data_IF_445841949410
#
_entry.id   IF_445841949410
#
_cell.length_a   1.000
_cell.length_b   1.000
_cell.length_c   1.000
_cell.angle_alpha   90.00
_cell.angle_beta   90.00
_cell.angle_gamma   90.00
#
_symmetry.space_group_name_H-M   'P 1'
#
loop_
_entity.id
_entity.type
_entity.pdbx_description
1 polymer ?
#
# COMPACT_ATOMS: atom_id res chain seq x y z
N UNK A 1 3.53 -16.82 35.72
CA UNK A 1 2.51 -16.38 35.08
C UNK A 1 2.32 -15.19 34.37
N UNK A 2 2.21 -16.07 32.92
CA UNK A 2 2.43 -14.55 31.86
C UNK A 2 1.20 -13.84 31.44
N UNK A 3 0.84 -12.79 31.57
CA UNK A 3 -0.65 -11.84 31.53
C UNK A 3 -0.57 -12.32 29.99
N UNK A 4 -2.37 -12.08 29.69
CA UNK A 4 -2.86 -12.55 28.62
C UNK A 4 -2.54 -11.44 27.79
N UNK A 5 -2.04 -11.64 26.56
CA UNK A 5 -1.78 -10.47 25.63
C UNK A 5 -3.04 -10.55 24.63
N UNK A 6 -3.92 -9.31 25.28
CA UNK A 6 -4.78 -8.58 24.60
C UNK A 6 -4.84 -8.17 23.33
N UNK A 7 -5.20 -9.20 22.12
CA UNK A 7 -5.06 -8.78 20.71
C UNK A 7 -6.35 -7.52 20.74
N UNK A 8 -5.74 -6.55 20.44
CA UNK A 8 -5.77 -5.37 20.25
C UNK A 8 -7.21 -5.58 19.20
N UNK A 9 -8.18 -5.31 19.42
CA UNK A 9 -9.51 -5.30 18.70
C UNK A 9 -9.32 -4.94 17.48
N UNK A 10 -9.06 -5.55 16.40
CA UNK A 10 -9.11 -5.13 14.97
C UNK A 10 -10.47 -4.86 14.24
N UNK A 11 -10.96 -3.62 14.05
CA UNK A 11 -11.69 -3.03 13.38
C UNK A 11 -11.67 -3.14 11.77
N UNK A 12 -12.48 -3.17 10.78
CA UNK A 12 -12.21 -3.04 9.27
C UNK A 12 -13.82 -2.40 9.09
N UNK A 13 -13.21 -1.20 8.45
CA UNK A 13 -14.74 -0.29 8.09
C UNK A 13 -14.51 0.09 6.57
N UNK A 14 -15.80 0.05 5.89
CA UNK A 14 -15.85 0.65 4.48
C UNK A 14 -15.37 1.73 4.39
N UNK A 15 -14.83 2.71 3.62
CA UNK A 15 -14.86 3.71 3.15
C UNK A 15 -15.76 3.90 1.91
N UNK A 16 -16.72 5.24 1.85
CA UNK A 16 -17.50 6.03 1.17
C UNK A 16 -16.78 7.00 0.17
N UNK A 17 -16.82 6.87 -1.20
CA UNK A 17 -16.42 7.49 -1.90
C UNK A 17 -17.64 8.44 -1.80
N UNK A 18 -17.04 10.25 -1.16
CA UNK A 18 -18.19 11.22 -1.32
C UNK A 18 -18.46 12.05 -2.81
N UNK A 19 -19.31 12.80 -3.07
CA UNK A 19 -19.58 13.38 -3.87
C UNK A 19 -19.21 14.45 -3.61
N UNK A 20 -18.58 15.01 -2.34
CA UNK A 20 -17.88 16.74 -2.11
C UNK A 20 -17.11 15.83 -0.70
N UNK A 21 -15.73 16.22 -1.67
CA UNK A 21 -14.35 15.98 0.11
C UNK A 21 -14.35 16.96 0.97
N UNK A 22 -15.09 17.61 0.88
CA UNK A 22 -15.57 18.86 2.51
C UNK A 22 -16.81 18.79 2.52
N UNK A 23 -17.82 17.76 2.39
CA UNK A 23 -18.88 17.51 3.51
C UNK A 23 -18.52 16.35 4.37
N UNK A 24 -19.60 16.51 5.49
CA UNK A 24 -19.17 16.11 6.62
C UNK A 24 -19.19 14.80 6.54
N UNK A 25 -19.84 13.83 5.51
CA UNK A 25 -19.98 12.28 5.34
C UNK A 25 -18.58 12.03 5.29
N UNK A 26 -17.71 12.90 4.25
CA UNK A 26 -16.65 12.34 3.53
C UNK A 26 -15.21 12.19 5.07
N UNK A 27 -15.75 12.26 5.83
CA UNK A 27 -14.59 12.18 6.82
C UNK A 27 -13.45 10.83 6.81
N UNK A 28 -14.03 9.90 6.75
CA UNK A 28 -13.32 8.47 6.14
C UNK A 28 -12.93 8.74 5.61
N UNK A 29 -13.09 9.54 4.32
CA UNK A 29 -12.06 9.48 2.87
C UNK A 29 -11.17 10.31 3.21
N UNK A 30 -11.40 11.65 3.93
CA UNK A 30 -9.94 12.69 4.15
C UNK A 30 -9.37 11.73 5.25
N UNK A 31 -9.63 10.89 6.16
CA UNK A 31 -9.00 10.05 6.77
C UNK A 31 -7.65 9.20 5.93
N UNK A 32 -8.61 8.25 5.62
CA UNK A 32 -7.86 7.86 4.35
C UNK A 32 -6.53 8.59 3.65
N UNK A 33 -7.02 9.49 3.29
CA UNK A 33 -6.00 10.44 2.37
C UNK A 33 -4.74 10.46 3.89
N UNK A 34 -5.23 11.17 4.79
CA UNK A 34 -4.43 11.22 5.59
C UNK A 34 -3.57 9.89 5.67
N UNK A 35 -3.89 8.73 5.83
CA UNK A 35 -2.90 7.53 6.28
C UNK A 35 -2.03 7.22 5.24
N UNK A 36 -2.60 7.54 3.96
CA UNK A 36 -1.32 7.28 2.77
C UNK A 36 -0.83 8.20 3.27
N UNK A 37 -0.60 9.77 3.09
CA UNK A 37 0.71 10.43 3.28
C UNK A 37 1.26 10.32 4.43
N UNK A 38 0.50 10.01 5.60
CA UNK A 38 1.81 9.43 6.62
C UNK A 38 2.49 8.14 6.21
N UNK A 39 1.94 7.31 5.71
CA UNK A 39 2.28 6.15 5.64
C UNK A 39 3.80 6.62 4.49
N UNK A 40 3.38 7.32 3.31
CA UNK A 40 4.27 7.84 2.20
C UNK A 40 5.50 8.40 2.79
N UNK A 41 5.16 9.17 3.36
CA UNK A 41 6.15 10.15 4.19
C UNK A 41 7.04 9.14 5.11
N UNK A 42 6.77 8.26 6.04
CA UNK A 42 7.39 7.04 6.70
C UNK A 42 8.08 6.47 5.79
N UNK A 43 7.93 6.23 4.44
CA UNK A 43 8.50 5.81 3.70
C UNK A 43 9.52 5.60 2.85
N UNK A 44 9.09 7.53 2.27
CA UNK A 44 10.10 7.68 1.07
C UNK A 44 10.78 8.95 2.22
N UNK A 45 10.33 9.59 3.19
CA UNK A 45 11.01 10.48 4.28
C UNK A 45 10.60 12.05 3.29
N UNK A 46 11.69 13.22 2.88
CA UNK A 46 11.76 14.40 2.60
C UNK A 46 11.29 14.10 0.81
N UNK A 47 11.34 13.04 0.22
CA UNK A 47 11.08 13.33 -1.19
C UNK A 47 9.49 12.66 -1.74
N UNK A 48 8.50 12.65 -0.25
CA UNK A 48 7.25 12.46 -0.43
C UNK A 48 6.77 13.24 -0.73
N UNK A 49 5.54 13.52 -2.11
CA UNK A 49 4.99 14.55 -2.22
C UNK A 49 3.21 14.04 -1.46
N UNK A 50 2.46 15.21 -0.99
CA UNK A 50 1.51 14.77 -0.24
C UNK A 50 0.09 14.80 -1.66
N UNK A 51 -0.54 13.68 -1.13
CA UNK A 51 -2.27 13.83 -2.74
C UNK A 51 -2.95 14.47 -0.94
N UNK A 52 -3.75 15.42 -1.67
CA UNK A 52 -4.97 16.21 -1.47
C UNK A 52 -6.22 14.75 -1.76
N UNK A 53 -7.47 15.41 -0.63
CA UNK A 53 -8.49 14.16 -0.91
C UNK A 53 -9.11 14.39 -1.89
N UNK A 54 -8.88 15.58 -2.68
CA UNK A 54 -9.43 15.92 -4.00
C UNK A 54 -8.70 15.10 -4.81
N UNK A 55 -7.87 15.37 -5.07
CA UNK A 55 -6.28 14.70 -6.21
C UNK A 55 -6.75 12.71 -5.94
N UNK A 56 -6.83 12.47 -4.83
CA UNK A 56 -7.48 10.97 -4.20
C UNK A 56 -8.89 10.53 -4.75
N UNK A 57 -9.79 11.19 -4.40
CA UNK A 57 -11.06 11.53 -5.28
C UNK A 57 -10.94 11.12 -6.73
N UNK A 58 -10.57 11.87 -7.80
CA UNK A 58 -10.47 11.79 -8.88
C UNK A 58 -9.67 10.70 -9.11
N UNK A 59 -8.81 9.93 -8.71
CA UNK A 59 -8.34 8.77 -8.52
C UNK A 59 -9.52 7.36 -8.13
N UNK A 60 -10.18 7.63 -7.30
CA UNK A 60 -10.50 6.61 -6.98
C UNK A 60 -12.53 6.68 -7.82
N UNK A 61 -12.46 7.62 -8.58
CA UNK A 61 -13.19 7.26 -9.29
C UNK A 61 -13.20 7.09 -11.21
N UNK A 62 -12.17 6.30 -11.39
CA UNK A 62 -11.60 6.32 -12.66
C UNK A 62 -12.24 5.16 -13.26
N UNK A 63 -12.46 4.93 -14.31
CA UNK A 63 -13.31 4.08 -15.77
C UNK A 63 -12.94 2.83 -15.46
N UNK A 64 -11.27 2.68 -15.48
CA UNK A 64 -10.75 1.53 -15.47
C UNK A 64 -10.66 0.53 -14.79
N UNK A 65 -10.91 0.85 -13.37
CA UNK A 65 -11.19 -0.18 -12.72
C UNK A 65 -12.45 0.42 -11.31
N UNK A 66 -12.78 -0.51 -10.64
CA UNK A 66 -13.23 -0.30 -9.26
C UNK A 66 -12.25 -0.36 -7.97
N UNK A 67 -12.34 0.70 -7.19
CA UNK A 67 -11.42 0.50 -6.62
C UNK A 67 -12.67 1.11 -4.93
N UNK A 68 -12.07 0.06 -4.27
CA UNK A 68 -12.62 -0.53 -2.85
C UNK A 68 -11.90 -0.55 -2.20
N UNK A 69 -12.00 0.64 -0.56
CA UNK A 69 -11.03 0.91 0.82
C UNK A 69 -11.90 0.39 1.65
N UNK A 70 -11.24 0.62 3.16
CA UNK A 70 -11.64 0.54 4.06
C UNK A 70 -10.63 1.05 5.22
N UNK A 71 -11.33 1.57 6.29
CA UNK A 71 -9.99 2.22 7.29
C UNK A 71 -9.65 1.03 8.07
N UNK A 72 -8.73 0.63 9.09
CA UNK A 72 -8.58 -0.03 9.66
C UNK A 72 -8.34 0.39 11.12
N UNK A 73 -9.08 0.06 12.30
CA UNK A 73 -8.92 0.68 13.84
C UNK A 73 -8.36 -0.40 14.25
N UNK A 74 -7.53 -0.05 15.27
CA UNK A 74 -7.17 -0.67 16.45
C UNK A 74 -7.48 -0.23 17.85
N UNK A 75 -8.04 -1.16 18.68
CA UNK A 75 -8.46 -0.20 19.84
C UNK A 75 -9.38 1.41 19.32
N UNK A 76 -10.41 0.98 18.35
CA UNK A 76 -10.75 2.05 18.23
C UNK A 76 -9.78 3.62 17.84
N UNK A 77 -8.61 3.24 17.50
CA UNK A 77 -7.65 4.53 17.18
C UNK A 77 -7.12 4.18 15.24
N UNK A 78 -7.54 4.97 14.62
CA UNK A 78 -7.30 4.93 13.48
C UNK A 78 -5.90 3.96 13.23
N UNK A 79 -5.21 3.07 12.47
CA UNK A 79 -4.57 2.10 12.39
C UNK A 79 -3.75 2.33 10.98
N UNK A 80 -4.65 2.30 9.99
CA UNK A 80 -4.65 2.42 8.40
C UNK A 80 -5.42 2.30 7.94
N UNK A 81 -5.13 1.77 6.58
CA UNK A 81 -6.29 1.59 5.49
C UNK A 81 -5.77 -0.02 4.77
N UNK A 82 -6.92 -0.42 4.08
CA UNK A 82 -6.72 -1.59 3.07
C UNK A 82 -7.57 -1.16 2.11
N UNK A 83 -6.94 -1.28 0.34
CA UNK A 83 -7.65 -0.99 -0.57
C UNK A 83 -7.26 -1.90 -1.75
N UNK A 84 -8.47 -2.28 -2.23
CA UNK A 84 -8.34 -3.63 -3.59
C UNK A 84 -8.75 -2.60 -4.88
N UNK A 85 -8.44 -2.81 -5.94
CA UNK A 85 -8.45 -2.40 -7.28
C UNK A 85 -9.16 -3.68 -7.99
N UNK A 86 -10.13 -3.22 -8.68
CA UNK A 86 -10.58 -4.47 -9.82
C UNK A 86 -10.62 -4.07 -10.86
N UNK A 87 -9.61 -4.30 -11.75
CA UNK A 87 -9.56 -3.99 -13.42
C UNK A 87 -10.90 -4.35 -14.14
N UNK A 88 -11.71 -3.19 -15.14
CA UNK A 88 -12.93 -3.64 -15.32
C UNK A 88 -12.94 -4.24 -16.96
N UNK A 89 -11.68 -5.03 -16.80
CA UNK A 89 -10.91 -6.07 -18.32
C UNK A 89 -12.15 -7.15 -18.28
N UNK A 90 -12.64 -6.87 -19.32
CA UNK A 90 -13.28 -8.44 -19.16
C UNK A 90 -12.45 -9.93 -19.53
N UNK A 91 -12.95 -10.79 -18.29
CA UNK A 91 -12.50 -11.85 -18.09
C UNK A 91 -11.16 -11.65 -17.47
N UNK A 92 -11.05 -10.27 -17.06
CA UNK A 92 -9.95 -10.55 -15.83
C UNK A 92 -9.95 -11.39 -14.58
N UNK A 93 -8.60 -12.01 -14.13
CA UNK A 93 -8.92 -12.34 -12.68
C UNK A 93 -8.27 -11.91 -11.86
N UNK A 94 -7.50 -10.52 -11.64
CA UNK A 94 -6.16 -10.08 -11.71
C UNK A 94 -7.59 -9.28 -10.12
N UNK A 95 -6.76 -9.21 -8.67
CA UNK A 95 -6.75 -7.92 -7.82
C UNK A 95 -6.14 -7.45 -7.43
N UNK A 96 -5.70 -5.72 -7.32
CA UNK A 96 -5.05 -5.39 -6.79
C UNK A 96 -4.61 -5.33 -5.05
N UNK A 97 -3.67 -5.57 -4.55
CA UNK A 97 -4.37 -5.24 -2.96
C UNK A 97 -2.98 -4.28 -2.61
N UNK A 98 -3.73 -3.42 -1.69
CA UNK A 98 -2.45 -2.59 -0.70
C UNK A 98 -3.01 -2.44 0.68
N UNK A 99 -2.14 -3.09 1.48
CA UNK A 99 -2.45 -2.43 3.54
C UNK A 99 -1.55 -1.62 3.78
N UNK A 100 -1.76 -0.31 4.43
CA UNK A 100 -0.67 1.15 4.62
C UNK A 100 -1.69 0.70 6.36
N UNK A 101 -0.65 0.60 6.87
CA UNK A 101 -0.46 0.80 8.52
C UNK A 101 0.35 2.04 8.86
N UNK A 102 -0.08 2.49 9.80
CA UNK A 102 0.58 3.64 10.45
C UNK A 102 1.93 3.03 11.20
N UNK A 103 2.66 3.89 11.51
CA UNK A 103 4.25 3.16 12.00
C UNK A 103 3.97 2.92 13.35
N UNK A 104 3.32 3.29 14.24
CA UNK A 104 2.80 3.27 15.33
C UNK A 104 2.22 1.82 15.58
N UNK A 105 1.33 1.22 14.63
CA UNK A 105 0.90 0.04 14.38
C UNK A 105 1.60 -1.50 14.00
N UNK A 106 2.78 -0.55 13.51
CA UNK A 106 3.62 -1.86 12.90
C UNK A 106 4.39 -3.33 13.81
N UNK A 107 4.21 -4.16 13.71
CA UNK A 107 4.42 -4.97 14.47
C UNK A 107 3.95 -6.12 15.05
N UNK A 108 2.47 -5.57 14.74
CA UNK A 108 1.15 -6.28 15.72
C UNK A 108 0.65 -7.16 15.00
N UNK A 109 0.77 -7.33 14.06
CA UNK A 109 -0.15 -8.95 13.08
C UNK A 109 -0.95 -8.09 12.31
N UNK A 110 -1.51 -6.92 12.36
CA UNK A 110 -2.65 -6.09 12.22
C UNK A 110 -2.18 -6.26 10.14
N UNK A 111 -1.27 -6.00 9.57
CA UNK A 111 -0.64 -6.05 8.21
C UNK A 111 -1.18 -7.31 7.63
N UNK A 112 -1.06 -8.71 8.07
CA UNK A 112 -1.44 -9.45 8.02
C UNK A 112 -2.99 -10.37 7.96
N UNK A 113 -3.56 -9.38 9.29
CA UNK A 113 -4.74 -9.82 9.30
C UNK A 113 -5.73 -9.03 8.14
N UNK A 114 -5.69 -7.86 7.87
CA UNK A 114 -5.59 -6.76 6.59
C UNK A 114 -5.76 -7.36 5.05
N UNK A 115 -4.18 -8.00 5.31
CA UNK A 115 -4.16 -8.40 4.07
C UNK A 115 -4.82 -10.01 3.59
N UNK A 116 -5.01 -10.92 4.25
CA UNK A 116 -5.92 -12.17 4.37
C UNK A 116 -7.77 -11.37 4.16
N UNK A 117 -7.33 -10.30 5.32
CA UNK A 117 -8.88 -9.76 4.48
C UNK A 117 -9.20 -9.27 3.17
N UNK A 118 -8.65 -8.56 2.69
CA UNK A 118 -8.60 -8.05 0.78
C UNK A 118 -8.52 -9.57 0.06
N UNK A 119 -7.71 -10.48 0.49
CA UNK A 119 -7.80 -11.52 -0.16
C UNK A 119 -9.19 -11.99 -0.45
N UNK A 120 -9.50 -12.51 0.75
CA UNK A 120 -11.16 -13.47 0.80
C UNK A 120 -12.17 -12.25 0.02
N UNK A 121 -11.83 -10.75 0.32
CA UNK A 121 -12.61 -9.92 -0.60
C UNK A 121 -12.71 -9.99 -2.29
N UNK A 122 -11.56 -10.66 -2.76
CA UNK A 122 -10.71 -10.57 -3.82
C UNK A 122 -11.43 -12.15 -4.42
N UNK A 123 -11.56 -12.93 -3.69
CA UNK A 123 -11.84 -14.39 -4.13
C UNK A 123 -13.26 -14.18 -4.21
N UNK A 124 -13.94 -13.62 -2.92
CA UNK A 124 -15.68 -13.16 -3.52
C UNK A 124 -16.40 -12.79 -4.33
N UNK A 125 -15.33 -11.85 -5.29
CA UNK A 125 -15.51 -11.68 -6.57
C UNK A 125 -15.04 -12.15 -7.84
N UNK A 126 -14.71 -13.55 -7.61
CA UNK A 126 -13.76 -14.02 -8.96
C UNK A 126 -12.32 -13.80 -9.13
N UNK A 127 -11.58 -12.78 -8.00
CA UNK A 127 -10.32 -12.50 -8.27
C UNK A 127 -9.34 -13.66 -7.94
N UNK A 128 -8.47 -14.22 -8.47
CA UNK A 128 -7.82 -15.41 -7.80
C UNK A 128 -6.42 -15.27 -8.42
N UNK A 129 -6.10 -14.44 -8.96
CA UNK A 129 -4.95 -13.43 -9.59
C UNK A 129 -4.41 -12.71 -8.78
N UNK A 130 -3.85 -12.39 -7.64
CA UNK A 130 -3.49 -11.62 -6.04
C UNK A 130 -2.70 -10.70 -6.48
N UNK A 131 -1.92 -9.65 -6.70
CA UNK A 131 -1.30 -8.81 -7.22
C UNK A 131 -1.01 -7.76 -5.83
N UNK A 132 -0.40 -6.68 -4.92
CA UNK A 132 0.25 -6.20 -4.17
C UNK A 132 1.48 -5.26 -4.58
N UNK A 133 1.38 -3.89 -4.57
CA UNK A 133 2.59 -2.98 -4.71
C UNK A 133 2.93 -2.36 -3.28
N UNK A 134 4.34 -3.00 -2.85
CA UNK A 134 5.06 -1.57 -2.18
C UNK A 134 5.97 -0.93 -2.61
N UNK A 135 6.72 0.04 -1.48
CA UNK A 135 7.38 0.88 -1.51
C UNK A 135 8.49 0.34 -0.65
N UNK A 136 9.86 0.35 -1.00
CA UNK A 136 10.78 0.29 -0.04
C UNK A 136 12.09 1.21 -0.63
N UNK A 137 12.94 2.04 0.71
CA UNK A 137 13.29 2.89 0.90
C UNK A 137 14.75 1.94 0.84
N UNK A 138 16.06 2.25 0.32
CA UNK A 138 17.23 1.79 0.04
C UNK A 138 18.01 1.52 1.65
N UNK A 139 17.99 0.54 1.65
CA UNK A 139 18.63 0.09 2.92
C UNK A 139 20.33 -1.57 2.85
N UNK A 140 20.64 -1.20 3.93
CA UNK A 140 21.98 -2.12 3.49
C UNK A 140 21.15 -3.34 4.34
N UNK A 141 22.10 -4.79 3.83
CA UNK A 141 21.17 -6.19 4.54
C UNK A 141 21.01 -6.88 3.61
N UNK A 142 19.91 -7.87 4.09
CA UNK A 142 19.18 -9.42 3.54
C UNK A 142 18.60 -8.34 2.59
N UNK A 143 18.72 -9.17 1.32
CA UNK A 143 18.00 -8.85 0.09
C UNK A 143 16.53 -9.92 -0.45
N UNK A 144 15.63 -9.40 -0.75
CA UNK A 144 14.59 -10.73 -1.78
C UNK A 144 14.86 -10.25 -3.30
N UNK A 145 15.48 -11.43 -3.86
CA UNK A 145 15.44 -11.39 -5.20
C UNK A 145 14.33 -11.54 -6.52
N UNK A 146 13.89 -11.05 -6.83
CA UNK A 146 12.83 -10.98 -8.21
C UNK A 146 12.67 -12.18 -8.75
N UNK A 147 11.95 -13.08 -9.00
CA UNK A 147 11.41 -14.44 -9.30
C UNK A 147 12.03 -14.35 -10.80
N UNK A 148 12.25 -13.06 -11.38
CA UNK A 148 12.20 -13.03 -12.49
C UNK A 148 13.64 -13.03 -12.89
N UNK A 149 15.15 -13.12 -12.03
CA UNK A 149 15.99 -12.68 -12.16
C UNK A 149 16.10 -10.78 -12.03
N UNK A 150 15.49 -9.97 -12.26
CA UNK A 150 15.70 -8.92 -12.47
C UNK A 150 15.68 -8.13 -10.98
N UNK A 151 16.43 -7.50 -10.22
CA UNK A 151 16.27 -6.53 -9.04
C UNK A 151 16.11 -7.33 -8.32
N UNK A 152 16.42 -6.40 -6.99
CA UNK A 152 15.95 -7.01 -5.68
C UNK A 152 15.45 -6.03 -4.42
N UNK A 153 15.17 -6.47 -3.51
CA UNK A 153 14.77 -5.15 -2.63
C UNK A 153 15.22 -5.72 -1.17
N UNK A 154 14.83 -4.54 -0.25
CA UNK A 154 15.60 -5.35 1.05
C UNK A 154 14.58 -5.98 1.51
N UNK A 155 15.27 -7.02 2.62
CA UNK A 155 14.13 -8.15 3.61
C UNK A 155 13.57 -7.11 4.36
N UNK A 156 12.98 -6.02 4.56
CA UNK A 156 12.22 -5.10 5.27
C UNK A 156 10.66 -5.65 5.60
N UNK A 157 10.29 -4.70 6.37
CA UNK A 157 8.54 -5.23 7.12
C UNK A 157 7.82 -5.49 5.68
N UNK A 158 7.50 -4.91 4.87
CA UNK A 158 6.84 -4.81 3.92
C UNK A 158 7.20 -6.53 3.07
N UNK A 159 8.36 -6.75 2.70
CA UNK A 159 8.87 -7.74 1.78
C UNK A 159 8.43 -8.65 2.72
N UNK A 160 8.91 -9.27 3.97
CA UNK A 160 8.85 -10.18 4.80
C UNK A 160 7.14 -10.23 4.85
N UNK A 161 6.23 -9.59 5.08
CA UNK A 161 4.65 -9.40 5.12
C UNK A 161 3.93 -10.20 4.21
N UNK A 162 4.57 -9.75 2.54
CA UNK A 162 4.61 -10.57 1.26
C UNK A 162 4.76 -11.82 1.13
N UNK A 163 5.80 -12.23 1.12
CA UNK A 163 7.07 -13.47 1.16
C UNK A 163 6.44 -14.12 2.64
N UNK A 164 6.11 -13.91 3.60
CA UNK A 164 5.32 -14.58 5.11
C UNK A 164 3.61 -15.00 4.60
N UNK A 165 3.16 -14.57 3.85
CA UNK A 165 2.17 -14.45 3.41
C UNK A 165 1.90 -15.61 1.77
N UNK A 166 2.55 -15.94 1.36
CA UNK A 166 3.41 -16.84 -0.08
C UNK A 166 3.28 -16.03 -1.17
N UNK A 167 3.18 -14.61 -1.54
CA UNK A 167 3.96 -13.74 -2.45
C UNK A 167 5.16 -14.13 -3.16
N UNK A 168 5.75 -14.51 -4.37
CA UNK A 168 6.11 -14.29 -4.81
C UNK A 168 6.56 -12.25 -5.50
N UNK A 169 7.94 -12.13 -5.01
CA UNK A 169 8.36 -10.81 -5.57
C UNK A 169 8.52 -11.01 -7.32
N UNK A 170 7.79 -9.96 -8.34
CA UNK A 170 8.06 -10.62 -9.80
C UNK A 170 8.69 -9.29 -10.15
N UNK A 171 8.36 -8.21 -10.19
CA UNK A 171 8.96 -7.06 -10.41
C UNK A 171 9.68 -6.01 -9.57
N UNK A 172 10.73 -5.77 -9.94
CA UNK A 172 10.84 -4.06 -9.44
C UNK A 172 11.27 -3.18 -10.03
N UNK A 173 10.54 -2.10 -9.62
CA UNK A 173 10.53 -0.84 -10.43
C UNK A 173 11.67 0.15 -9.70
N UNK A 174 12.43 0.89 -10.08
CA UNK A 174 13.35 2.19 -9.65
C UNK A 174 12.71 3.25 -9.83
N UNK A 175 12.70 3.94 -9.06
CA UNK A 175 12.37 5.44 -8.89
C UNK A 175 13.17 6.31 -8.86
N UNK A 176 13.61 7.40 -10.02
CA UNK A 176 14.84 8.18 -9.63
C UNK A 176 14.40 9.07 -10.25
N UNK A 177 14.68 10.91 -9.15
CA UNK A 177 14.90 11.86 -9.45
C UNK A 177 15.45 12.54 -9.83
N UNK A 178 15.61 13.31 -11.08
CA UNK A 178 16.26 14.15 -11.82
C UNK A 178 16.09 15.58 -11.38
N UNK A 179 17.26 16.22 -10.93
CA UNK A 179 17.55 17.82 -10.80
C UNK A 179 17.57 18.19 -11.95
N UNK A 180 16.79 19.10 -12.63
CA UNK A 180 16.95 19.77 -13.65
C UNK A 180 17.49 21.39 -13.81
N UNK A 181 17.89 21.63 -12.54
CA UNK A 181 18.47 22.71 -11.72
C UNK A 181 19.67 23.47 -12.47
N UNK A 182 20.41 22.32 -12.76
CA UNK A 182 21.52 22.13 -12.46
C UNK A 182 22.38 22.48 -14.01
N UNK A 183 23.00 22.12 -14.87
CA UNK A 183 23.99 21.97 -15.93
C UNK A 183 23.70 20.62 -16.57
N UNK A 184 23.20 20.44 -17.84
CA UNK A 184 22.51 19.48 -18.71
C UNK A 184 24.03 18.43 -18.37
N UNK A 185 25.20 18.88 -18.12
CA UNK A 185 26.30 17.82 -18.66
C UNK A 185 26.29 17.46 -17.51
N UNK A 186 25.71 17.74 -15.88
CA UNK A 186 26.36 17.31 -14.48
C UNK A 186 25.06 16.54 -14.19
N UNK A 187 24.05 16.08 -15.03
CA UNK A 187 22.89 15.51 -14.44
C UNK A 187 22.98 13.75 -13.95
N UNK A 188 23.06 13.23 -13.58
CA UNK A 188 23.42 11.98 -12.63
C UNK A 188 21.87 11.98 -12.04
N UNK A 189 21.20 10.67 -12.39
CA UNK A 189 19.89 9.72 -12.08
C UNK A 189 20.02 9.72 -10.52
N UNK A 190 19.27 10.28 -9.48
CA UNK A 190 19.70 9.40 -8.12
C UNK A 190 18.26 8.77 -7.90
N UNK A 191 18.75 7.26 -7.47
CA UNK A 191 17.66 6.37 -6.89
C UNK A 191 16.72 6.59 -5.66
N UNK A 192 16.05 7.09 -5.42
CA UNK A 192 15.29 7.13 -4.17
C UNK A 192 14.73 6.40 -3.52
N UNK A 193 14.15 5.08 -4.35
CA UNK A 193 13.36 3.90 -3.57
C UNK A 193 12.89 2.75 -4.84
N UNK A 194 12.41 1.91 -4.52
CA UNK A 194 11.73 0.48 -5.19
C UNK A 194 10.47 0.65 -5.20
N UNK A 195 9.55 0.61 -6.27
CA UNK A 195 8.32 -0.07 -6.08
C UNK A 195 8.61 -1.34 -7.10
N UNK A 196 7.75 -2.27 -6.15
CA UNK A 196 7.89 -3.71 -6.14
C UNK A 196 6.52 -4.23 -6.56
N UNK A 197 6.13 -5.12 -7.32
CA UNK A 197 4.67 -6.18 -7.87
C UNK A 197 5.38 -7.30 -7.17
N UNK A 198 4.39 -8.43 -6.21
CA UNK A 198 3.75 -9.33 -6.01
C UNK A 198 3.25 -9.85 -6.35
N UNK A 199 3.03 -11.47 -6.49
CA UNK A 199 2.33 -11.97 -6.69
C UNK A 199 1.76 -13.30 -6.34
N UNK A 200 0.36 -13.82 -5.41
CA UNK A 200 0.33 -14.92 -5.28
C UNK A 200 -0.63 -15.66 -6.28
#
# INVERSE_FOLDING_TARGET
MSAPVVLDEMAITPIRVPDDVNAPEAADFRAAAEVRNRVGAATRGADYVDVTAEQMLVHWKTEDEEVHGWLIRSGGTLAGRAMMYIPLEEGSRRAQLRVELLPEFWGRGLGRRALSFLEERARERGRDILQSWSEHSPADGDRVDARTGFGSIPLDRASRLMSGAGYSLEQVYRISTLDLTGPLDAIEPTSLFATTMFTL
#
